data_IF_711466684576
#
_entry.id   IF_711466684576
#
_cell.length_a   1.000
_cell.length_b   1.000
_cell.length_c   1.000
_cell.angle_alpha   90.00
_cell.angle_beta   90.00
_cell.angle_gamma   90.00
#
_symmetry.space_group_name_H-M   'P 1'
#
loop_
_entity.id
_entity.type
_entity.pdbx_description
1 polymer ?
#
# COMPACT_ATOMS: atom_id res chain seq x y z
N UNK A 1 9.04 -26.77 9.62
CA UNK A 1 8.44 -25.67 9.08
C UNK A 1 6.91 -25.63 8.63
N UNK A 2 6.38 -24.79 9.44
CA UNK A 2 4.80 -24.79 9.09
C UNK A 2 4.94 -24.12 7.13
N UNK A 3 3.58 -24.24 6.73
CA UNK A 3 3.54 -23.44 5.06
C UNK A 3 3.55 -22.03 5.71
N UNK A 4 3.10 -21.35 6.91
CA UNK A 4 3.58 -20.16 7.35
C UNK A 4 4.78 -19.95 7.27
N UNK A 5 5.64 -20.19 8.19
CA UNK A 5 6.98 -19.94 8.63
C UNK A 5 7.79 -20.23 7.02
N UNK A 6 7.23 -20.79 5.99
CA UNK A 6 7.81 -20.43 4.48
C UNK A 6 7.26 -19.49 4.16
N UNK A 7 6.17 -19.18 4.02
CA UNK A 7 5.70 -17.80 3.58
C UNK A 7 6.41 -16.70 4.21
N UNK A 8 6.67 -16.80 5.41
CA UNK A 8 7.21 -15.43 6.13
C UNK A 8 9.08 -16.01 6.10
N UNK A 9 9.53 -16.80 5.37
CA UNK A 9 10.92 -17.07 5.29
C UNK A 9 10.71 -15.76 3.65
N UNK A 10 10.01 -16.41 3.07
CA UNK A 10 10.03 -16.21 1.38
C UNK A 10 9.62 -14.37 1.09
N UNK A 11 8.99 -13.76 2.08
CA UNK A 11 8.63 -12.35 2.15
C UNK A 11 9.36 -11.45 2.83
N UNK A 12 10.55 -11.79 3.83
CA UNK A 12 11.59 -11.20 4.51
C UNK A 12 12.90 -11.53 3.40
N UNK A 13 12.66 -12.38 2.51
CA UNK A 13 14.24 -12.40 1.62
C UNK A 13 13.98 -11.77 0.46
N UNK A 14 12.28 -11.49 -0.28
CA UNK A 14 11.66 -10.65 -0.60
C UNK A 14 11.72 -9.33 -0.85
N UNK A 15 11.77 -8.98 0.60
CA UNK A 15 11.91 -7.46 1.56
C UNK A 15 13.08 -7.14 1.11
N UNK A 16 14.09 -7.79 1.68
CA UNK A 16 15.47 -7.57 1.51
C UNK A 16 15.93 -7.30 0.13
N UNK A 17 15.41 -8.15 -0.54
CA UNK A 17 16.13 -7.79 -1.80
C UNK A 17 15.68 -6.80 -2.91
N UNK A 18 14.39 -6.82 -2.70
CA UNK A 18 13.72 -5.48 -3.17
C UNK A 18 14.21 -4.23 -2.49
N UNK A 19 14.16 -3.45 -1.44
CA UNK A 19 15.19 -3.20 -0.54
C UNK A 19 16.32 -2.54 -1.09
N UNK A 20 17.14 -3.91 -1.47
CA UNK A 20 18.67 -3.13 -1.74
C UNK A 20 18.98 -2.65 -3.04
N UNK A 21 17.63 -3.08 -4.30
CA UNK A 21 17.35 -2.58 -5.31
C UNK A 21 16.52 -1.12 -5.27
N UNK A 22 16.59 -0.45 -3.82
CA UNK A 22 15.61 0.83 -3.98
C UNK A 22 14.66 0.90 -4.21
N UNK A 23 13.65 -0.18 -3.89
CA UNK A 23 12.07 -0.38 -4.54
C UNK A 23 11.67 0.37 -3.23
N UNK A 24 10.52 1.33 -3.11
CA UNK A 24 9.43 1.40 -2.05
C UNK A 24 9.00 -0.06 -1.73
N UNK A 25 8.63 -0.23 -0.02
CA UNK A 25 8.12 -1.06 0.54
C UNK A 25 6.95 -0.71 1.23
N UNK A 26 6.01 -0.56 0.83
CA UNK A 26 4.80 -0.43 2.23
C UNK A 26 4.35 -1.16 3.01
N UNK A 27 3.73 -1.01 4.34
CA UNK A 27 3.33 -2.17 5.00
C UNK A 27 1.69 -1.38 5.16
N UNK A 28 1.17 -1.75 4.42
CA UNK A 28 -0.07 -1.40 3.36
C UNK A 28 -0.87 -2.63 3.20
N UNK A 29 -2.54 -2.23 3.14
CA UNK A 29 -3.03 -3.26 2.37
C UNK A 29 -3.71 -2.16 0.69
N UNK A 30 -3.96 -2.95 -0.28
CA UNK A 30 -4.28 -2.74 -1.57
C UNK A 30 -5.21 -3.46 -1.81
N UNK A 31 -5.93 -2.58 -3.21
CA UNK A 31 -6.92 -3.39 -3.45
C UNK A 31 -7.24 -3.05 -5.15
N UNK A 32 -7.10 -3.56 -6.31
CA UNK A 32 -7.18 -3.73 -7.36
C UNK A 32 -8.69 -2.76 -7.42
N UNK A 33 -9.07 -1.48 -7.99
CA UNK A 33 -9.48 -0.78 -8.15
C UNK A 33 -10.02 -0.23 -9.30
N UNK A 34 -10.75 -1.18 -10.14
CA UNK A 34 -10.77 -1.45 -11.92
C UNK A 34 -9.82 -1.33 -12.31
N UNK A 35 -8.35 -2.38 -12.37
CA UNK A 35 -7.90 -2.10 -13.09
C UNK A 35 -6.03 -1.48 -12.86
N UNK A 36 -6.30 -0.79 -11.28
CA UNK A 36 -5.97 0.52 -10.75
C UNK A 36 -5.39 0.23 -9.34
N UNK A 37 -4.08 -0.14 -8.81
CA UNK A 37 -4.27 -0.53 -7.51
C UNK A 37 -4.63 0.69 -6.78
N UNK A 38 -4.83 0.95 -5.47
CA UNK A 38 -4.81 1.77 -4.52
C UNK A 38 -4.39 0.87 -2.79
N UNK A 39 -3.88 1.97 -2.61
CA UNK A 39 -2.99 1.71 -1.03
C UNK A 39 -3.22 2.28 -0.13
N UNK A 40 -4.06 1.96 0.94
CA UNK A 40 -4.26 2.18 2.68
C UNK A 40 -2.95 1.99 3.38
N UNK A 41 -2.30 2.84 3.58
CA UNK A 41 -1.21 3.22 4.53
C UNK A 41 -1.60 3.57 5.85
N UNK A 42 -1.10 3.20 7.26
CA UNK A 42 -1.31 3.92 8.32
C UNK A 42 -0.87 3.08 9.52
N UNK A 43 -0.86 3.44 10.84
CA UNK A 43 -0.08 2.75 11.96
C UNK A 43 -0.87 1.59 12.17
N UNK A 44 -0.12 0.43 13.26
CA UNK A 44 -0.70 -0.59 13.50
C UNK A 44 -2.08 -0.39 13.93
N UNK A 45 -2.77 -1.27 13.64
CA UNK A 45 -4.39 -0.75 14.22
C UNK A 45 -5.25 0.28 13.93
N UNK A 46 -4.83 1.18 12.55
CA UNK A 46 -5.52 2.44 11.68
C UNK A 46 -6.45 1.56 11.37
N UNK A 47 -6.46 -0.04 10.85
CA UNK A 47 -7.61 -0.47 9.83
C UNK A 47 -7.14 -0.87 8.39
N UNK A 48 -6.09 -0.61 8.61
CA UNK A 48 -5.29 -1.24 6.37
C UNK A 48 -6.27 -2.68 6.49
N UNK A 49 -6.11 -3.59 7.22
CA UNK A 49 -6.98 -4.67 6.43
C UNK A 49 -8.44 -4.61 6.57
N UNK A 50 -8.59 -3.83 7.92
CA UNK A 50 -10.51 -3.35 7.71
C UNK A 50 -10.92 -2.85 6.33
N UNK A 51 -10.09 -1.97 5.85
CA UNK A 51 -10.70 -1.03 4.89
C UNK A 51 -10.94 -1.88 3.32
N UNK A 52 -9.63 -2.90 3.71
CA UNK A 52 -9.50 -3.54 2.35
C UNK A 52 -10.38 -5.18 2.44
N UNK A 53 -10.86 -5.50 3.52
CA UNK A 53 -11.92 -6.04 3.74
C UNK A 53 -13.22 -5.50 3.18
N UNK A 54 -13.41 -4.57 3.93
CA UNK A 54 -15.11 -3.96 3.86
C UNK A 54 -15.08 -3.48 1.95
N UNK A 55 -14.24 -3.28 1.53
CA UNK A 55 -14.08 -2.92 0.08
C UNK A 55 -13.73 -4.65 -0.81
N UNK A 56 -13.56 -5.38 -0.43
CA UNK A 56 -13.60 -6.88 -0.76
C UNK A 56 -14.37 -7.69 -1.40
N UNK A 57 -15.93 -7.15 -1.30
CA UNK A 57 -17.17 -7.50 -2.15
C UNK A 57 -17.19 -6.52 -3.25
N UNK A 58 -16.32 -5.87 -3.43
CA UNK A 58 -16.38 -5.18 -4.77
C UNK A 58 -14.89 -4.84 -5.90
N UNK A 59 -13.54 -5.36 -4.73
CA UNK A 59 -12.51 -4.86 -5.73
C UNK A 59 -11.76 -5.82 -4.67
N UNK A 60 -10.85 -6.41 -5.64
CA UNK A 60 -9.82 -7.54 -5.34
C UNK A 60 -8.88 -7.37 -4.26
N UNK A 61 -9.15 -7.78 -3.38
CA UNK A 61 -7.60 -7.30 -2.52
C UNK A 61 -5.98 -8.09 -3.35
N UNK A 62 -4.81 -6.92 -3.58
CA UNK A 62 -4.22 -7.34 -4.32
C UNK A 62 -2.87 -7.86 -2.59
N UNK A 63 -2.61 -6.93 -2.11
CA UNK A 63 -2.04 -7.37 -0.76
C UNK A 63 -2.08 -6.83 0.88
N UNK A 64 -2.46 -7.65 2.03
CA UNK A 64 -2.73 -6.82 2.75
C UNK A 64 -1.52 -6.92 4.03
N UNK A 65 -0.38 -7.05 3.60
CA UNK A 65 0.41 -7.04 4.37
C UNK A 65 1.74 -5.83 3.64
N UNK A 66 2.58 -6.33 2.93
CA UNK A 66 3.83 -5.96 1.81
C UNK A 66 3.42 -5.76 0.86
N UNK A 67 3.45 -4.90 0.58
CA UNK A 67 3.18 -3.58 -1.16
C UNK A 67 4.31 -2.96 -1.69
N UNK A 68 4.64 -4.04 -2.36
CA UNK A 68 5.70 -3.63 -3.41
C UNK A 68 5.54 -2.69 -4.63
N UNK A 69 6.83 -1.79 -4.83
CA UNK A 69 6.08 -0.78 -6.08
C UNK A 69 7.34 -0.62 -6.54
N UNK A 70 7.64 -1.03 -8.09
CA UNK A 70 8.41 -0.50 -8.95
C UNK A 70 8.04 1.16 -8.95
N UNK A 71 9.82 1.92 -9.29
CA UNK A 71 9.32 2.76 -10.16
C UNK A 71 9.70 3.22 -11.57
N UNK A 72 8.91 3.49 -12.29
CA UNK A 72 9.31 3.99 -14.05
C UNK A 72 9.09 5.54 -13.97
N UNK A 73 9.46 5.84 -15.17
CA UNK A 73 9.13 7.17 -16.08
C UNK A 73 8.05 7.22 -16.16
N UNK A 74 6.83 5.96 -16.54
CA UNK A 74 5.80 6.64 -16.56
C UNK A 74 5.31 6.17 -15.47
N UNK A 75 5.09 6.29 -13.67
CA UNK A 75 5.09 6.29 -12.85
C UNK A 75 5.21 5.15 -12.05
N UNK A 76 4.48 5.08 -11.14
CA UNK A 76 4.49 3.61 -10.09
C UNK A 76 3.96 2.24 -10.32
N UNK A 77 3.85 1.44 -10.13
CA UNK A 77 3.26 0.07 -10.77
C UNK A 77 3.63 -0.84 -8.99
N UNK A 78 2.28 -1.20 -8.57
CA UNK A 78 1.92 -1.90 -7.40
C UNK A 78 2.09 -3.65 -7.90
N UNK A 79 3.12 -4.28 -7.40
CA UNK A 79 3.56 -5.24 -8.19
C UNK A 79 3.16 -6.45 -7.17
N UNK A 80 1.99 -7.67 -7.26
CA UNK A 80 1.61 -8.80 -6.83
C UNK A 80 2.52 -9.56 -6.40
N UNK A 81 2.88 -10.17 -5.26
CA UNK A 81 4.23 -10.82 -4.83
C UNK A 81 3.40 -12.52 -5.16
N UNK A 82 3.82 -13.31 -5.98
CA UNK A 82 3.71 -14.76 -6.21
C UNK A 82 3.66 -15.30 -5.25
N UNK A 83 3.93 -15.05 -4.12
CA UNK A 83 3.67 -16.26 -2.88
C UNK A 83 2.98 -15.91 -1.98
N UNK A 84 2.42 -15.03 -2.21
CA UNK A 84 0.97 -14.32 -1.72
C UNK A 84 -0.14 -15.20 -1.70
N UNK A 85 -1.03 -14.96 -0.61
CA UNK A 85 -2.07 -16.24 0.02
C UNK A 85 -3.56 -16.79 -0.87
N UNK A 86 -3.54 -15.44 -1.52
CA UNK A 86 -4.63 -15.22 -2.60
C UNK A 86 -4.65 -15.97 -3.76
N UNK A 87 -5.47 -17.18 -3.98
CA UNK A 87 -5.33 -17.69 -5.03
C UNK A 87 -5.91 -17.35 -6.42
N UNK A 88 -6.33 -16.08 -6.66
CA UNK A 88 -7.13 -15.79 -7.53
C UNK A 88 -6.28 -14.28 -8.51
N UNK A 89 -5.64 -13.70 -7.74
CA UNK A 89 -5.23 -12.12 -7.88
C UNK A 89 -5.02 -12.40 -9.21
N UNK A 90 -5.56 -11.36 -10.53
CA UNK A 90 -5.93 -11.24 -11.04
C UNK A 90 -4.96 -10.63 -11.71
N UNK A 91 -4.00 -9.94 -11.83
CA UNK A 91 -3.02 -9.71 -12.42
C UNK A 91 -1.51 -9.72 -11.85
N UNK A 92 -0.59 -9.52 -12.33
CA UNK A 92 1.18 -9.69 -11.62
C UNK A 92 1.24 -8.44 -11.28
N UNK A 93 1.00 -7.91 -11.67
CA UNK A 93 0.98 -5.60 -11.01
C UNK A 93 0.27 -4.99 -12.11
N UNK A 94 0.13 -3.80 -11.13
CA UNK A 94 -1.20 -2.60 -11.59
C UNK A 94 -0.42 -1.25 -11.50
N UNK A 95 -1.05 -0.26 -12.30
CA UNK A 95 -0.44 1.08 -12.11
C UNK A 95 -0.92 1.82 -11.06
N UNK A 96 -0.23 2.48 -10.06
CA UNK A 96 -0.30 2.83 -9.23
C UNK A 96 -1.95 4.52 -8.99
N UNK A 97 -3.11 3.88 -8.98
CA UNK A 97 -3.75 5.16 -8.95
C UNK A 97 -3.60 5.93 -7.53
N UNK A 98 -3.72 5.48 -6.32
CA UNK A 98 -3.23 6.26 -4.85
C UNK A 98 -2.86 5.65 -3.80
N UNK A 99 -2.30 6.27 -3.21
CA UNK A 99 -1.67 5.97 -2.09
C UNK A 99 -3.00 6.85 -0.72
N UNK A 100 -3.56 6.39 -0.22
CA UNK A 100 -4.24 7.08 0.96
C UNK A 100 -3.68 6.68 2.51
N UNK A 101 -3.16 7.74 3.58
CA UNK A 101 -2.91 7.55 4.87
C UNK A 101 -4.38 8.00 5.26
N UNK A 102 -5.08 6.50 6.42
CA UNK A 102 -6.02 6.04 6.56
C UNK A 102 -5.93 7.29 7.70
N UNK A 103 -7.28 7.61 8.25
CA UNK A 103 -7.61 8.18 9.43
C UNK A 103 -9.01 7.81 9.81
N UNK A 104 -9.18 7.27 11.48
CA UNK A 104 -10.65 7.17 11.63
C UNK A 104 -11.47 7.84 11.61
N UNK A 105 -12.68 8.07 10.80
CA UNK A 105 -13.53 9.11 11.14
C UNK A 105 -15.50 8.82 10.81
N UNK A 106 -15.90 9.18 11.59
CA UNK A 106 -17.47 8.98 11.13
C UNK A 106 -17.84 9.09 9.86
N UNK A 107 -17.15 10.12 9.05
CA UNK A 107 -17.83 10.42 7.43
C UNK A 107 -16.43 9.85 6.47
N UNK A 108 -16.64 9.91 5.36
CA UNK A 108 -15.68 9.54 4.39
C UNK A 108 -15.32 10.70 3.82
N UNK A 109 -14.00 10.98 3.99
CA UNK A 109 -13.47 12.32 3.36
C UNK A 109 -12.27 12.06 2.56
N UNK A 110 -11.52 12.91 1.54
CA UNK A 110 -10.19 12.69 1.52
C UNK A 110 -9.72 14.24 1.17
N UNK A 111 -8.72 14.06 1.47
CA UNK A 111 -7.68 15.51 2.17
C UNK A 111 -6.58 16.01 1.43
N UNK A 112 -6.40 16.15 1.47
CA UNK A 112 -4.81 16.66 0.70
C UNK A 112 -3.78 16.81 1.46
N UNK A 113 -2.31 16.58 1.79
CA UNK A 113 -2.12 16.15 3.12
C UNK A 113 -0.87 18.00 2.54
N UNK A 114 -0.44 18.62 3.69
CA UNK A 114 0.22 19.92 3.63
C UNK A 114 1.40 19.26 3.04
N UNK A 115 2.44 18.32 3.39
CA UNK A 115 3.60 18.12 2.77
C UNK A 115 3.81 16.51 2.51
N UNK A 116 4.20 16.17 1.71
CA UNK A 116 4.64 14.64 1.41
C UNK A 116 5.35 14.04 2.66
N UNK A 117 5.87 15.10 3.57
CA UNK A 117 6.97 14.81 4.86
C UNK A 117 5.85 13.92 5.85
N UNK A 118 5.02 14.33 5.84
CA UNK A 118 3.85 14.00 6.78
C UNK A 118 3.61 12.29 6.54
N UNK A 119 4.24 12.10 5.40
CA UNK A 119 3.92 10.47 5.16
C UNK A 119 4.61 9.67 5.38
N UNK A 120 5.79 10.35 5.70
CA UNK A 120 7.65 9.34 5.45
C UNK A 120 7.28 8.51 6.83
N UNK A 121 7.33 8.88 8.28
CA UNK A 121 6.98 8.09 9.10
C UNK A 121 5.68 6.81 8.59
N UNK A 122 5.05 6.89 8.29
CA UNK A 122 3.67 6.03 7.72
C UNK A 122 4.06 4.71 6.51
N UNK A 123 5.15 5.55 5.29
CA UNK A 123 5.67 4.63 4.53
C UNK A 123 7.04 4.18 4.80
N UNK A 124 7.66 4.37 5.54
CA UNK A 124 9.11 4.13 5.83
C UNK A 124 8.48 2.79 7.11
N UNK A 125 7.57 2.82 7.83
CA UNK A 125 7.02 1.52 8.45
C UNK A 125 7.02 0.08 7.60
N UNK A 126 7.77 -0.39 7.35
CA UNK A 126 7.44 -1.76 6.94
C UNK A 126 9.02 -2.96 7.70
N UNK A 127 8.63 -4.44 7.55
CA UNK A 127 9.03 -5.23 8.42
C UNK A 127 10.54 -5.03 7.91
N UNK A 128 11.85 -4.11 8.77
CA UNK A 128 12.72 -4.57 8.75
C UNK A 128 13.04 -3.39 10.06
N UNK A 129 13.88 -4.43 10.94
CA UNK A 129 14.37 -3.91 12.32
C UNK A 129 15.43 -2.77 12.29
N UNK A 130 16.24 -2.62 13.38
CA UNK A 130 17.07 -1.40 13.73
C UNK A 130 17.73 -1.08 12.58
N UNK A 131 18.73 -2.56 12.43
CA UNK A 131 19.77 -2.83 11.40
C UNK A 131 18.90 -3.09 9.93
N UNK A 132 18.90 -2.18 9.15
CA UNK A 132 18.08 -2.38 8.08
C UNK A 132 19.61 -1.54 7.00
N UNK A 133 20.41 -2.27 6.21
CA UNK A 133 21.89 -2.46 5.60
C UNK A 133 21.00 -1.35 4.78
N UNK A 134 19.53 -1.37 4.24
CA UNK A 134 19.23 -0.94 3.29
C UNK A 134 18.64 0.73 3.31
N UNK A 135 18.90 0.95 4.75
CA UNK A 135 17.55 2.12 4.98
C UNK A 135 18.01 3.39 4.43
N UNK A 136 19.13 3.85 3.40
CA UNK A 136 19.33 4.96 2.92
C UNK A 136 19.11 4.89 1.59
N UNK A 137 19.18 3.72 1.10
CA UNK A 137 18.17 3.42 -0.75
C UNK A 137 16.98 3.50 -0.68
N UNK A 138 16.27 3.12 0.41
CA UNK A 138 15.03 3.17 0.53
C UNK A 138 14.29 4.27 1.31
N UNK A 139 15.08 4.68 1.52
CA UNK A 139 15.02 6.42 2.37
C UNK A 139 14.26 7.23 1.49
N UNK A 140 15.29 7.33 0.32
CA UNK A 140 15.69 7.70 -0.64
C UNK A 140 14.38 7.46 -1.98
N UNK A 141 14.08 5.92 -2.11
CA UNK A 141 12.84 5.81 -2.79
C UNK A 141 11.77 5.95 -1.97
N UNK A 142 11.55 5.97 -0.80
CA UNK A 142 10.31 6.72 -0.43
C UNK A 142 9.82 7.98 -0.58
N UNK A 143 10.86 8.76 -0.07
CA UNK A 143 10.93 10.24 -0.72
C UNK A 143 10.73 10.29 -2.10
N UNK A 144 11.39 9.61 -2.96
CA UNK A 144 10.84 9.45 -4.76
C UNK A 144 9.34 9.91 -4.86
N UNK A 145 8.82 8.36 -4.07
CA UNK A 145 7.58 8.07 -3.93
C UNK A 145 6.09 9.41 -3.44
N UNK A 146 6.63 9.65 -2.25
CA UNK A 146 5.88 10.75 -1.17
C UNK A 146 6.10 11.97 -2.54
N UNK A 147 6.80 12.58 -3.02
CA UNK A 147 7.53 13.35 -3.56
C UNK A 147 6.36 13.32 -5.19
N UNK A 148 6.30 12.07 -5.99
CA UNK A 148 5.85 11.89 -7.10
C UNK A 148 4.26 11.09 -7.27
N UNK A 149 4.32 9.76 -5.94
CA UNK A 149 3.14 10.06 -6.20
C UNK A 149 1.27 10.73 -6.21
N UNK A 150 0.78 9.95 -6.38
CA UNK A 150 -1.11 11.03 -5.49
C UNK A 150 -1.38 10.15 -4.64
N UNK A 151 -0.64 11.22 -3.50
CA UNK A 151 -0.65 10.61 -2.21
C UNK A 151 -1.59 11.54 -1.41
N UNK A 152 -2.51 11.07 -0.55
CA UNK A 152 -3.82 11.66 -0.09
C UNK A 152 -3.98 11.21 1.22
N UNK A 153 -4.46 11.81 2.51
CA UNK A 153 -5.70 11.38 3.82
C UNK A 153 -6.98 10.81 2.93
N UNK A 154 -7.37 9.69 3.56
CA UNK A 154 -8.47 8.87 3.64
C UNK A 154 -9.02 8.96 5.04
N UNK A 155 -9.90 9.57 5.13
CA UNK A 155 -10.75 9.82 6.93
C UNK A 155 -12.06 8.83 5.95
N UNK A 156 -12.00 7.56 7.02
CA UNK A 156 -13.06 6.74 7.05
C UNK A 156 -13.86 6.37 7.35
N UNK A 157 -15.33 5.88 7.77
CA UNK A 157 -16.48 5.55 8.12
C UNK A 157 -15.75 3.71 8.11
N UNK A 158 -16.79 2.73 8.70
CA UNK A 158 -17.26 1.52 8.40
C UNK A 158 -18.06 1.00 7.53
N UNK A 159 -18.71 2.23 6.74
CA UNK A 159 -19.76 2.13 5.46
C UNK A 159 -19.01 1.81 4.13
N UNK A 160 -18.87 0.41 3.82
CA UNK A 160 -18.55 -0.02 2.41
C UNK A 160 -18.74 0.57 1.63
N UNK A 161 -20.05 1.35 1.13
CA UNK A 161 -20.60 2.14 0.32
C UNK A 161 -20.26 3.26 0.03
N UNK A 162 -20.26 3.73 1.25
CA UNK A 162 -19.32 4.97 1.36
C UNK A 162 -18.00 5.54 1.30
N UNK A 163 -17.21 4.74 1.68
CA UNK A 163 -15.66 4.27 0.88
C UNK A 163 -15.56 4.31 -0.47
N UNK A 164 -16.68 3.08 -1.43
CA UNK A 164 -16.58 2.90 -2.66
C UNK A 164 -16.37 4.06 -3.16
N UNK A 165 -17.61 4.76 -3.04
CA UNK A 165 -18.10 6.62 -3.61
C UNK A 165 -16.72 7.06 -3.51
N UNK A 166 -16.70 7.19 -2.22
CA UNK A 166 -15.79 8.26 -1.82
C UNK A 166 -14.14 8.03 -2.80
N UNK A 167 -13.70 7.10 -2.72
CA UNK A 167 -12.64 6.62 -3.58
C UNK A 167 -12.80 6.74 -4.99
N UNK A 168 -14.08 6.32 -5.40
CA UNK A 168 -14.47 6.82 -7.06
C UNK A 168 -14.42 7.98 -7.52
N UNK A 169 -15.11 8.90 -6.51
CA UNK A 169 -15.18 10.62 -6.89
C UNK A 169 -13.60 10.62 -6.88
N UNK A 170 -12.95 10.85 -6.05
CA UNK A 170 -11.48 11.33 -6.10
C UNK A 170 -10.69 10.78 -7.27
N UNK A 171 -11.10 9.37 -7.44
CA UNK A 171 -9.94 8.87 -8.52
C UNK A 171 -10.78 8.79 -10.09
N UNK A 172 -11.86 9.94 -10.38
CA UNK A 172 -12.51 10.31 -11.60
C UNK A 172 -12.03 11.91 -11.68
N UNK A 173 -11.61 12.95 -10.25
CA UNK A 173 -10.87 13.79 -10.73
C UNK A 173 -9.66 14.43 -10.91
#
# INVERSE_FOLDING_TARGET
MSTHDHYLILRDIFCALCGLRGAPLLHASSVDFEGRAVIFCGVSGTGKTTISRLLSARHQVINDEINWLQCSASGFTVVNQPFWRLKDTPEPSLPLASIYLLEQAETCEVRKLDTPLDAMGLLLCAPYGTEDPALGVRTAATMTLATAAPLKRLRFSLDSEEIDQTIRRDLSA
#
